data_IF_686040489375
#
_entry.id   IF_686040489375
#
_cell.length_a   1.000
_cell.length_b   1.000
_cell.length_c   1.000
_cell.angle_alpha   90.00
_cell.angle_beta   90.00
_cell.angle_gamma   90.00
#
_symmetry.space_group_name_H-M   'P 1'
#
loop_
_entity.id
_entity.type
_entity.pdbx_description
1 polymer ?
#
# COMPACT_ATOMS: atom_id res chain seq x y z
N UNK A 1 23.64 -19.18 11.37
CA UNK A 1 24.26 -19.19 10.00
C UNK A 1 24.20 -17.48 10.17
N UNK A 2 25.23 -16.38 9.81
CA UNK A 2 24.95 -15.24 9.36
C UNK A 2 24.99 -15.13 8.16
N UNK A 3 23.81 -14.01 7.91
CA UNK A 3 23.78 -13.30 6.38
C UNK A 3 24.99 -12.99 5.92
N UNK A 4 24.84 -13.48 4.66
CA UNK A 4 26.13 -12.42 4.12
C UNK A 4 26.07 -10.70 3.78
N UNK A 5 27.03 -10.20 4.68
CA UNK A 5 27.38 -8.77 4.67
C UNK A 5 27.53 -8.25 3.00
N UNK A 6 26.49 -7.53 2.32
CA UNK A 6 26.54 -6.78 1.13
C UNK A 6 27.77 -5.84 1.48
N UNK A 7 29.19 -6.04 1.21
CA UNK A 7 30.00 -4.79 1.08
C UNK A 7 29.88 -3.98 -0.09
N UNK A 8 29.33 -2.78 0.38
CA UNK A 8 29.98 -1.11 -0.36
C UNK A 8 30.71 -1.24 -1.53
N UNK A 9 31.69 -2.09 -1.10
CA UNK A 9 32.99 -2.21 -2.10
C UNK A 9 32.12 -2.66 -3.45
N UNK A 10 31.03 -3.78 -3.25
CA UNK A 10 30.39 -4.08 -4.82
C UNK A 10 29.56 -2.93 -5.26
N UNK A 11 28.80 -1.85 -4.97
CA UNK A 11 28.69 -0.98 -5.33
C UNK A 11 29.33 0.31 -6.36
N UNK A 12 30.80 0.21 -6.24
CA UNK A 12 32.13 0.81 -6.47
C UNK A 12 32.52 0.09 -7.92
N UNK A 13 32.36 -0.88 -7.90
CA UNK A 13 32.54 -2.07 -8.96
C UNK A 13 31.66 -1.45 -10.65
N UNK A 14 30.52 -0.88 -10.52
CA UNK A 14 29.90 -0.08 -11.39
C UNK A 14 30.05 0.65 -12.05
N UNK A 15 31.07 1.96 -11.44
CA UNK A 15 31.70 3.12 -12.05
C UNK A 15 32.15 2.65 -13.92
N UNK A 16 33.21 1.58 -13.52
CA UNK A 16 33.84 1.32 -15.17
C UNK A 16 32.63 0.83 -15.95
N UNK A 17 31.56 -0.03 -15.84
CA UNK A 17 30.48 -0.24 -16.48
C UNK A 17 29.41 1.08 -16.88
N UNK A 18 29.50 1.90 -16.18
CA UNK A 18 28.77 3.11 -16.55
C UNK A 18 29.38 3.80 -17.49
N UNK A 19 30.46 3.85 -17.27
CA UNK A 19 31.34 5.04 -18.27
C UNK A 19 31.25 4.44 -20.01
N UNK A 20 31.60 2.64 -19.86
CA UNK A 20 31.62 2.21 -21.44
C UNK A 20 29.92 2.15 -21.37
N UNK A 21 28.98 1.96 -20.97
CA UNK A 21 27.64 2.60 -21.38
C UNK A 21 27.27 3.73 -22.04
N UNK A 22 27.83 4.96 -20.94
CA UNK A 22 28.01 6.31 -21.56
C UNK A 22 29.31 6.66 -22.96
N UNK A 23 30.03 6.18 -23.14
CA UNK A 23 30.70 5.68 -24.18
C UNK A 23 30.31 4.67 -25.59
N UNK A 24 29.28 3.97 -25.32
CA UNK A 24 28.79 3.03 -26.18
C UNK A 24 27.72 3.52 -26.99
N UNK A 25 26.52 4.79 -25.81
CA UNK A 25 25.53 5.53 -26.01
C UNK A 25 26.31 6.78 -27.20
N UNK A 26 27.33 7.04 -26.27
CA UNK A 26 27.85 8.57 -27.55
C UNK A 26 28.05 8.03 -28.84
N UNK A 27 28.28 6.71 -28.96
CA UNK A 27 28.98 6.61 -30.36
C UNK A 27 27.94 5.83 -30.88
N UNK A 28 26.64 5.38 -30.64
CA UNK A 28 25.39 5.15 -31.34
C UNK A 28 25.08 6.57 -32.06
N UNK A 29 24.95 7.53 -31.09
CA UNK A 29 24.35 8.82 -31.31
C UNK A 29 25.08 9.57 -32.48
N UNK A 30 26.74 8.99 -32.02
CA UNK A 30 27.46 10.36 -33.80
C UNK A 30 27.12 9.42 -34.48
N UNK A 31 27.03 7.79 -34.65
CA UNK A 31 26.75 7.09 -36.29
C UNK A 31 25.23 7.11 -36.53
N UNK A 32 24.14 7.53 -35.40
CA UNK A 32 22.82 7.61 -35.92
C UNK A 32 23.08 9.17 -36.93
N UNK A 33 23.68 10.41 -36.15
CA UNK A 33 24.18 11.60 -37.19
C UNK A 33 24.78 11.41 -37.99
N UNK A 34 25.36 10.65 -38.09
CA UNK A 34 26.15 10.08 -39.95
C UNK A 34 25.48 9.58 -40.44
N UNK A 35 24.65 8.55 -40.62
CA UNK A 35 23.28 7.94 -41.45
C UNK A 35 22.80 8.88 -41.48
N UNK A 36 22.02 9.93 -40.24
CA UNK A 36 21.03 10.80 -41.42
C UNK A 36 21.67 11.50 -42.19
N UNK A 37 22.58 12.40 -41.91
CA UNK A 37 23.92 13.18 -42.45
C UNK A 37 24.23 12.69 -44.03
N UNK A 38 24.28 10.92 -44.30
CA UNK A 38 24.06 10.09 -45.51
C UNK A 38 22.93 9.99 -46.24
N UNK A 39 21.74 10.27 -45.50
CA UNK A 39 20.52 10.38 -46.67
C UNK A 39 20.40 11.49 -47.00
N UNK A 40 20.87 12.59 -46.28
CA UNK A 40 20.68 13.41 -47.47
C UNK A 40 21.63 13.99 -48.70
N UNK A 41 22.81 13.19 -48.92
CA UNK A 41 23.43 13.22 -49.93
C UNK A 41 23.41 11.82 -50.23
N UNK A 42 23.36 11.68 -51.64
CA UNK A 42 23.19 10.39 -52.38
C UNK A 42 24.40 9.17 -52.04
N UNK A 43 24.62 8.48 -51.45
CA UNK A 43 25.95 7.93 -51.01
C UNK A 43 25.09 6.45 -51.22
N UNK A 44 26.37 5.56 -51.45
CA UNK A 44 26.63 4.43 -51.88
C UNK A 44 25.82 3.33 -51.05
N UNK A 45 24.49 2.37 -51.41
CA UNK A 45 23.96 1.35 -50.66
C UNK A 45 25.08 0.76 -49.62
N UNK A 46 26.21 0.31 -49.97
CA UNK A 46 26.86 -0.30 -48.87
C UNK A 46 27.26 0.67 -47.49
N UNK A 47 27.17 1.75 -47.97
CA UNK A 47 27.87 2.39 -46.86
C UNK A 47 26.84 2.65 -45.60
N UNK A 48 25.39 2.46 -46.16
CA UNK A 48 24.68 2.83 -45.25
C UNK A 48 23.87 0.96 -43.96
N UNK A 49 24.03 -0.22 -45.09
CA UNK A 49 24.22 -1.06 -45.01
C UNK A 49 25.11 -1.53 -43.76
N UNK A 50 26.65 -0.96 -44.07
CA UNK A 50 27.44 -1.15 -42.93
C UNK A 50 27.14 -0.44 -41.42
N UNK A 51 26.22 0.93 -41.86
CA UNK A 51 26.46 1.99 -40.52
C UNK A 51 25.21 0.89 -39.74
N UNK A 52 24.48 0.95 -40.90
CA UNK A 52 23.21 -0.04 -39.68
C UNK A 52 23.31 -1.10 -38.94
N UNK A 53 24.26 -2.06 -39.43
CA UNK A 53 24.77 -3.38 -39.17
C UNK A 53 25.65 -2.98 -38.14
N UNK A 54 26.25 -1.69 -37.72
CA UNK A 54 27.23 -1.36 -36.54
C UNK A 54 26.50 -0.75 -35.33
N UNK A 55 25.32 -0.04 -35.89
CA UNK A 55 24.64 0.72 -34.86
C UNK A 55 23.58 -0.60 -34.38
N UNK A 56 23.41 -1.50 -35.07
CA UNK A 56 22.73 -2.39 -34.13
C UNK A 56 23.65 -3.16 -33.31
N UNK A 57 24.84 -3.75 -34.01
CA UNK A 57 26.04 -4.22 -33.19
C UNK A 57 26.43 -3.39 -31.52
N UNK A 58 26.45 -2.31 -32.69
CA UNK A 58 26.68 -1.57 -30.35
C UNK A 58 25.09 -1.21 -29.83
N UNK A 59 24.27 -1.69 -30.33
CA UNK A 59 22.99 -1.61 -29.81
C UNK A 59 23.34 -2.75 -29.04
N UNK A 60 23.23 -3.89 -29.24
CA UNK A 60 23.57 -4.81 -28.71
C UNK A 60 24.14 -5.46 -27.83
N UNK A 61 25.54 -4.84 -27.68
CA UNK A 61 26.95 -4.57 -27.24
C UNK A 61 26.22 -3.38 -25.88
N UNK A 62 25.27 -2.86 -25.86
CA UNK A 62 25.14 -1.49 -24.69
C UNK A 62 23.53 -2.61 -24.17
N UNK A 63 23.31 -3.40 -24.42
CA UNK A 63 22.46 -3.88 -24.04
C UNK A 63 22.51 -5.29 -23.28
N UNK A 64 23.95 -5.54 -24.04
CA UNK A 64 24.47 -6.89 -23.11
C UNK A 64 25.04 -6.12 -21.53
N UNK A 65 26.00 -4.76 -21.93
CA UNK A 65 26.60 -4.84 -21.24
C UNK A 65 25.86 -3.71 -19.86
N UNK A 66 24.51 -3.78 -20.36
CA UNK A 66 23.70 -2.62 -19.29
C UNK A 66 22.64 -3.92 -18.29
N UNK A 67 22.54 -5.54 -18.91
CA UNK A 67 21.55 -6.14 -18.47
C UNK A 67 20.19 -6.16 -18.69
N UNK A 68 20.19 -5.07 -19.45
CA UNK A 68 18.53 -4.60 -20.06
C UNK A 68 18.03 -5.18 -21.42
N UNK A 69 17.06 -6.11 -21.57
CA UNK A 69 16.67 -6.71 -22.50
C UNK A 69 15.11 -5.82 -22.79
N UNK A 70 14.59 -5.96 -24.02
CA UNK A 70 13.03 -5.30 -24.91
C UNK A 70 12.69 -7.17 -24.68
N UNK A 71 11.96 -6.47 -23.95
CA UNK A 71 10.50 -7.90 -23.73
C UNK A 71 9.08 -8.01 -24.09
N UNK A 72 8.50 -8.75 -24.85
CA UNK A 72 7.05 -8.68 -25.00
C UNK A 72 6.50 -8.62 -24.15
N UNK A 73 5.53 -7.19 -24.25
CA UNK A 73 4.05 -7.12 -23.02
C UNK A 73 3.53 -8.47 -23.15
N UNK A 74 3.00 -9.15 -23.94
CA UNK A 74 2.43 -10.00 -24.11
C UNK A 74 3.06 -11.79 -23.39
N UNK A 75 4.08 -11.59 -22.65
CA UNK A 75 5.36 -12.58 -22.08
C UNK A 75 5.09 -11.80 -20.26
N UNK A 76 4.62 -10.87 -20.05
CA UNK A 76 4.61 -10.56 -19.08
C UNK A 76 3.38 -10.34 -17.96
N UNK A 77 3.17 -11.76 -17.23
CA UNK A 77 2.75 -11.82 -16.22
C UNK A 77 2.57 -10.79 -15.04
N UNK A 78 1.44 -9.87 -14.64
CA UNK A 78 1.57 -9.52 -12.90
C UNK A 78 1.46 -10.23 -11.92
N UNK A 79 2.47 -10.12 -11.10
CA UNK A 79 1.93 -10.72 -10.04
C UNK A 79 0.86 -10.59 -9.47
N UNK A 80 0.15 -11.83 -8.96
CA UNK A 80 -0.49 -11.37 -7.62
C UNK A 80 -0.96 -11.46 -6.51
N UNK A 81 0.41 -11.28 -6.22
CA UNK A 81 0.65 -11.42 -4.67
C UNK A 81 1.47 -9.88 -4.26
N UNK A 82 1.83 -8.86 -5.43
CA UNK A 82 1.98 -7.22 -5.37
C UNK A 82 1.45 -6.95 -4.43
N UNK A 83 1.95 -5.64 -3.79
CA UNK A 83 1.49 -5.54 -2.58
C UNK A 83 0.81 -4.23 -2.92
N UNK A 84 1.04 -3.39 -4.22
CA UNK A 84 0.57 -2.56 -4.77
C UNK A 84 -0.97 -3.29 -5.60
N UNK A 85 -2.49 -2.67 -5.48
CA UNK A 85 -3.57 -3.54 -5.82
C UNK A 85 -4.34 -2.42 -6.58
N UNK A 86 -3.84 -1.00 -6.35
CA UNK A 86 -4.22 0.38 -6.31
C UNK A 86 -3.91 0.84 -7.94
N UNK A 87 -4.56 1.03 -8.87
CA UNK A 87 -4.43 1.54 -10.11
C UNK A 87 -5.35 2.04 -10.47
N UNK A 88 -5.59 3.17 -10.16
CA UNK A 88 -6.37 4.25 -10.79
C UNK A 88 -6.01 5.13 -11.99
N UNK A 89 -7.59 5.27 -12.92
CA UNK A 89 -7.04 5.14 -14.71
C UNK A 89 -6.30 6.56 -14.76
N UNK A 90 -6.85 7.69 -13.91
CA UNK A 90 -6.22 8.69 -14.00
C UNK A 90 -4.51 8.59 -13.91
N UNK A 91 -3.83 7.87 -13.11
CA UNK A 91 -2.35 7.44 -12.59
C UNK A 91 -2.01 6.88 -13.66
N UNK A 92 -2.93 5.69 -14.61
CA UNK A 92 -2.37 5.13 -15.22
C UNK A 92 -2.22 5.89 -16.73
N UNK A 93 -3.61 6.59 -16.84
CA UNK A 93 -3.44 7.69 -17.94
C UNK A 93 -2.16 8.77 -17.87
N UNK A 94 -1.93 9.12 -16.97
CA UNK A 94 -0.50 10.23 -16.58
C UNK A 94 0.80 9.31 -17.10
N UNK A 95 1.09 8.40 -15.86
CA UNK A 95 2.30 7.44 -16.52
C UNK A 95 2.28 6.93 -18.13
N UNK A 96 0.89 6.97 -18.92
CA UNK A 96 1.28 6.60 -20.24
C UNK A 96 2.06 8.05 -20.82
N UNK A 97 1.31 9.18 -20.57
CA UNK A 97 1.04 10.03 -21.06
C UNK A 97 2.84 10.84 -20.84
N UNK A 98 3.35 10.10 -19.99
CA UNK A 98 5.03 10.36 -19.59
C UNK A 98 5.79 9.55 -20.52
N UNK A 99 5.55 7.92 -20.25
CA UNK A 99 5.96 7.24 -21.53
C UNK A 99 6.44 7.64 -22.74
N UNK A 100 4.76 8.51 -23.07
CA UNK A 100 4.63 8.73 -24.72
C UNK A 100 5.59 9.86 -24.55
N UNK A 101 6.08 10.50 -24.09
CA UNK A 101 6.67 11.76 -24.16
C UNK A 101 8.09 11.97 -24.33
N UNK A 102 8.58 11.39 -23.19
CA UNK A 102 10.11 11.16 -22.60
C UNK A 102 10.21 9.49 -22.61
N UNK A 103 9.83 8.39 -23.04
CA UNK A 103 10.17 7.07 -23.56
C UNK A 103 10.47 6.55 -21.88
N UNK A 104 10.92 5.17 -22.02
CA UNK A 104 10.94 4.19 -20.70
C UNK A 104 12.39 4.88 -20.14
N UNK A 105 12.37 5.94 -19.30
CA UNK A 105 13.68 6.47 -18.65
C UNK A 105 14.37 4.74 -17.70
N UNK A 106 13.41 4.26 -16.87
CA UNK A 106 14.06 2.91 -16.26
C UNK A 106 13.32 1.88 -16.46
N UNK A 107 14.29 1.06 -16.56
CA UNK A 107 13.63 -0.94 -16.72
C UNK A 107 12.80 -1.02 -16.00
N UNK A 108 11.61 -2.40 -16.61
CA UNK A 108 10.98 -2.73 -15.17
C UNK A 108 11.77 -3.75 -14.80
N UNK A 109 11.54 -4.25 -13.61
CA UNK A 109 12.09 -5.42 -13.01
C UNK A 109 11.42 -6.64 -13.39
N UNK A 110 12.15 -7.93 -13.56
CA UNK A 110 11.00 -9.66 -13.76
C UNK A 110 11.43 -10.51 -13.64
N UNK A 111 10.91 -11.72 -12.98
CA UNK A 111 11.44 -12.95 -12.54
C UNK A 111 11.00 -14.02 -13.91
N UNK A 112 12.07 -14.18 -14.12
CA UNK A 112 12.06 -15.93 -15.52
C UNK A 112 11.23 -16.77 -15.13
N UNK A 113 10.06 -17.10 -15.58
CA UNK A 113 9.73 -18.59 -15.38
C UNK A 113 10.15 -19.30 -16.80
N UNK A 114 9.99 -20.91 -16.02
CA UNK A 114 10.46 -22.27 -16.76
C UNK A 114 9.88 -22.11 -18.47
N UNK A 115 8.11 -21.47 -18.34
CA UNK A 115 7.60 -21.82 -19.24
C UNK A 115 8.12 -20.50 -20.18
N UNK A 116 9.05 -19.96 -20.16
CA UNK A 116 9.23 -18.77 -21.48
C UNK A 116 8.53 -17.19 -20.89
N UNK A 117 7.65 -16.98 -19.83
CA UNK A 117 6.98 -16.10 -19.24
C UNK A 117 7.90 -15.36 -18.65
N UNK A 118 7.58 -14.34 -17.86
CA UNK A 118 7.71 -13.36 -16.65
C UNK A 118 7.19 -13.20 -15.80
N UNK A 119 7.41 -12.87 -14.93
CA UNK A 119 6.44 -12.27 -13.56
C UNK A 119 7.38 -11.12 -13.63
N UNK A 120 6.20 -9.89 -13.77
CA UNK A 120 6.61 -8.65 -13.11
C UNK A 120 6.98 -8.19 -11.48
N UNK A 121 8.38 -8.26 -10.96
CA UNK A 121 8.79 -7.89 -9.69
C UNK A 121 8.38 -6.66 -9.49
N UNK A 122 8.83 -5.49 -10.66
CA UNK A 122 8.46 -4.15 -10.35
C UNK A 122 7.90 -3.43 -11.67
N UNK A 123 7.56 -2.59 -11.27
CA UNK A 123 6.58 -1.54 -12.61
C UNK A 123 5.92 -1.63 -13.34
N UNK A 124 4.70 -1.90 -12.48
CA UNK A 124 3.59 -2.16 -12.81
C UNK A 124 2.63 -0.81 -13.45
N UNK A 125 2.89 0.10 -12.72
CA UNK A 125 2.46 1.42 -13.45
C UNK A 125 3.15 1.86 -14.74
N UNK A 126 4.49 1.62 -15.10
CA UNK A 126 5.23 1.87 -16.36
C UNK A 126 4.34 0.34 -17.42
N UNK A 127 4.06 -1.17 -16.80
CA UNK A 127 3.63 -2.41 -17.76
C UNK A 127 2.46 -1.55 -18.58
N UNK A 128 1.66 -0.86 -17.17
CA UNK A 128 0.41 -1.02 -17.86
C UNK A 128 -0.09 1.09 -18.37
N UNK A 129 0.60 1.38 -18.45
CA UNK A 129 0.96 3.02 -19.33
C UNK A 129 1.71 2.21 -20.76
N UNK A 130 2.18 1.02 -20.91
CA UNK A 130 3.04 1.12 -21.97
C UNK A 130 1.93 0.32 -22.85
N UNK A 131 1.30 -0.52 -22.01
CA UNK A 131 -0.28 -1.47 -22.67
C UNK A 131 -1.05 -0.45 -23.31
N UNK A 132 -1.61 0.63 -22.23
CA UNK A 132 -2.90 1.95 -23.06
C UNK A 132 -1.75 2.34 -23.94
N UNK A 133 -0.86 2.39 -24.35
CA UNK A 133 -0.01 3.30 -25.58
C UNK A 133 0.40 1.57 -26.43
N UNK A 134 -0.44 0.86 -26.57
CA UNK A 134 -0.36 -0.52 -27.45
C UNK A 134 1.26 -0.63 -27.52
N UNK A 135 2.35 -0.72 -26.69
CA UNK A 135 3.77 -0.87 -27.03
C UNK A 135 3.67 -2.67 -27.26
N UNK A 136 4.39 -2.59 -28.20
CA UNK A 136 4.73 -4.18 -28.45
C UNK A 136 5.79 -4.46 -27.05
N UNK A 137 6.78 -4.14 -26.78
CA UNK A 137 7.93 -4.35 -26.12
C UNK A 137 7.90 -3.34 -25.05
N UNK A 138 8.51 -3.51 -23.87
CA UNK A 138 9.08 -2.95 -22.68
C UNK A 138 10.21 -2.81 -22.53
N UNK A 139 11.42 -2.43 -21.93
CA UNK A 139 12.93 -2.66 -21.20
C UNK A 139 12.60 -3.56 -20.08
N UNK A 140 13.37 -4.26 -19.74
CA UNK A 140 13.37 -4.75 -18.52
C UNK A 140 14.46 -5.65 -17.96
N UNK A 141 14.84 -5.68 -16.69
CA UNK A 141 15.90 -6.40 -16.18
C UNK A 141 15.70 -7.55 -15.72
N UNK A 142 16.69 -8.28 -15.48
CA UNK A 142 16.09 -9.84 -14.51
C UNK A 142 16.74 -9.91 -13.16
N UNK A 143 15.72 -10.16 -12.45
CA UNK A 143 16.40 -10.23 -10.55
C UNK A 143 17.33 -11.51 -10.93
N UNK A 144 18.39 -11.63 -11.15
CA UNK A 144 19.71 -12.59 -10.64
C UNK A 144 18.94 -13.96 -9.87
N UNK A 145 19.06 -15.03 -10.77
CA UNK A 145 18.84 -16.82 -10.24
C UNK A 145 19.20 -16.71 -8.90
N UNK A 146 20.35 -16.37 -8.76
CA UNK A 146 20.61 -16.09 -7.16
C UNK A 146 20.26 -15.03 -5.84
N UNK A 147 19.38 -14.44 -6.35
CA UNK A 147 18.84 -13.65 -5.52
C UNK A 147 17.36 -13.90 -5.52
N UNK A 148 16.87 -15.07 -6.37
CA UNK A 148 15.54 -15.58 -6.08
C UNK A 148 14.64 -16.03 -5.00
N UNK A 149 14.17 -15.31 -4.02
CA UNK A 149 13.56 -15.41 -3.15
C UNK A 149 12.70 -16.28 -2.77
N UNK A 150 11.90 -16.97 -2.15
CA UNK A 150 11.23 -17.61 -1.62
C UNK A 150 9.85 -16.41 -1.66
N UNK A 151 8.42 -17.24 -2.07
CA UNK A 151 7.05 -15.81 -2.53
C UNK A 151 7.17 -15.25 -1.08
N UNK A 152 7.73 -15.29 0.39
CA UNK A 152 8.08 -14.38 1.16
C UNK A 152 8.62 -13.30 0.97
N UNK A 153 9.43 -13.79 0.46
CA UNK A 153 10.97 -12.77 0.73
C UNK A 153 10.81 -11.71 -0.56
N UNK A 154 9.81 -12.38 -1.86
CA UNK A 154 9.60 -11.45 -2.87
C UNK A 154 8.26 -10.37 -2.18
N UNK A 155 7.95 -10.85 -1.65
CA UNK A 155 6.46 -9.87 -1.01
C UNK A 155 7.12 -8.89 -0.20
N UNK A 156 7.89 -9.09 0.58
CA UNK A 156 8.53 -8.31 1.55
C UNK A 156 9.34 -7.03 0.84
N UNK A 157 10.43 -7.63 0.12
CA UNK A 157 11.11 -6.62 -0.98
C UNK A 157 10.32 -6.07 -1.56
N UNK A 158 9.03 -6.20 -2.27
CA UNK A 158 8.12 -5.71 -3.16
C UNK A 158 7.99 -4.40 -2.13
N UNK A 159 7.16 -4.67 -0.64
CA UNK A 159 6.57 -4.27 -0.02
C UNK A 159 7.32 -2.99 0.31
N UNK A 160 8.75 -3.78 0.85
CA UNK A 160 9.99 -2.35 1.27
C UNK A 160 9.90 -1.21 -0.09
N UNK A 161 10.20 -1.61 -1.01
CA UNK A 161 10.71 -0.88 -2.27
C UNK A 161 9.31 0.19 -2.39
N UNK A 162 7.82 -0.57 -2.38
CA UNK A 162 6.91 0.35 -2.34
C UNK A 162 6.41 1.47 -1.30
N UNK A 163 7.05 1.24 -0.23
CA UNK A 163 6.91 1.82 0.89
C UNK A 163 7.39 3.12 0.96
N UNK A 164 9.39 2.70 0.61
CA UNK A 164 10.48 3.42 0.36
C UNK A 164 10.19 4.36 -1.13
N UNK A 165 9.34 4.12 -1.91
CA UNK A 165 8.74 4.82 -3.04
C UNK A 165 7.80 6.00 -3.10
N UNK A 166 7.03 5.48 -1.46
CA UNK A 166 5.59 5.96 -1.58
C UNK A 166 4.88 6.01 -2.48
N UNK A 167 4.63 4.55 -2.90
CA UNK A 167 3.61 4.59 -4.05
C UNK A 167 2.72 3.63 -3.52
N UNK A 168 2.67 3.02 -2.42
CA UNK A 168 1.81 1.85 -1.99
C UNK A 168 0.46 3.29 -0.52
N UNK A 169 -0.58 2.93 -1.12
CA UNK A 169 -1.73 3.83 -0.55
C UNK A 169 -1.97 2.78 0.87
N UNK A 170 -2.73 3.63 1.60
CA UNK A 170 -2.57 2.94 3.08
C UNK A 170 -3.63 1.71 3.15
N UNK A 171 -4.60 1.64 2.02
CA UNK A 171 -5.73 0.54 2.23
C UNK A 171 -4.67 -0.87 1.83
N UNK A 172 -4.01 -1.03 0.47
CA UNK A 172 -2.88 -1.28 -0.01
C UNK A 172 -1.69 -2.11 1.45
N UNK A 173 -1.26 -0.95 1.79
CA UNK A 173 -0.03 -1.17 3.05
C UNK A 173 -0.55 -2.44 4.09
N UNK A 174 -2.25 -1.47 4.26
CA UNK A 174 -3.00 -2.57 5.06
C UNK A 174 -3.11 -4.36 5.13
N UNK A 175 -3.72 -4.64 4.18
CA UNK A 175 -3.83 -5.62 3.85
C UNK A 175 -2.34 -6.79 3.67
N UNK A 176 -1.55 -5.68 3.02
CA UNK A 176 0.15 -6.57 3.01
C UNK A 176 0.89 -6.41 4.38
N UNK A 177 0.49 -5.37 5.36
CA UNK A 177 0.99 -6.16 6.80
C UNK A 177 0.25 -7.42 7.12
N UNK A 178 -0.76 -7.16 7.20
CA UNK A 178 -1.79 -8.23 7.16
C UNK A 178 -1.14 -9.53 6.64
N UNK A 179 -1.15 -9.84 5.67
CA UNK A 179 -0.95 -10.83 4.63
C UNK A 179 0.18 -10.97 5.36
N UNK A 180 1.09 -10.31 5.34
CA UNK A 180 2.83 -10.88 5.66
C UNK A 180 2.78 -11.39 7.16
N UNK A 181 2.40 -11.06 7.88
CA UNK A 181 2.32 -11.22 9.66
C UNK A 181 1.37 -12.64 9.62
N UNK A 182 0.30 -13.21 8.18
CA UNK A 182 -0.05 -14.49 8.11
C UNK A 182 0.96 -15.42 7.86
N UNK A 183 1.27 -14.90 6.91
CA UNK A 183 2.26 -16.04 6.07
C UNK A 183 3.05 -16.12 6.55
N UNK A 184 4.01 -15.18 8.32
CA UNK A 184 5.25 -15.64 8.63
C UNK A 184 4.66 -16.26 10.02
N UNK A 185 3.47 -16.42 10.44
CA UNK A 185 2.81 -16.58 11.57
C UNK A 185 1.92 -17.04 11.20
N UNK A 186 1.30 -18.53 10.53
CA UNK A 186 0.22 -19.36 10.26
C UNK A 186 -0.90 -19.68 11.27
N UNK A 187 -0.28 -19.41 12.51
CA UNK A 187 -1.59 -19.44 13.60
C UNK A 187 -2.05 -18.03 14.02
N UNK A 188 -1.53 -16.84 13.24
CA UNK A 188 -2.00 -15.44 13.47
C UNK A 188 -3.34 -15.49 12.91
N UNK A 189 -4.76 -14.75 13.36
CA UNK A 189 -5.99 -14.77 13.08
C UNK A 189 -5.74 -13.73 12.62
N UNK A 190 -5.80 -13.13 11.39
CA UNK A 190 -5.89 -11.83 10.26
C UNK A 190 -6.52 -11.13 10.87
N UNK A 191 -7.65 -11.42 11.68
CA UNK A 191 -9.01 -10.04 12.18
C UNK A 191 -8.35 -9.99 13.05
N UNK A 192 -7.51 -10.59 13.96
CA UNK A 192 -6.86 -10.38 15.28
C UNK A 192 -5.77 -8.88 15.65
N UNK A 193 -4.93 -9.32 13.80
CA UNK A 193 -3.37 -8.18 13.54
C UNK A 193 -4.01 -6.71 14.41
N UNK A 194 -5.42 -6.01 14.03
CA UNK A 194 -5.10 -4.80 14.25
C UNK A 194 -5.64 -5.24 16.04
N UNK A 195 -6.46 -5.36 16.49
CA UNK A 195 -7.18 -5.56 18.28
C UNK A 195 -5.14 -5.91 18.96
N UNK A 196 -4.29 -6.73 18.42
CA UNK A 196 -3.03 -6.83 18.81
C UNK A 196 -1.67 -6.07 18.78
N UNK A 197 -1.96 -5.41 17.74
CA UNK A 197 -1.14 -3.67 17.38
C UNK A 197 -1.98 -2.92 18.72
N UNK A 198 -3.61 -2.34 18.79
CA UNK A 198 -3.70 -1.70 19.96
C UNK A 198 -4.15 -2.32 21.89
N UNK A 199 -3.63 -3.51 21.72
CA UNK A 199 -2.99 -3.36 23.05
C UNK A 199 -2.00 -3.79 23.30
N UNK A 200 -0.87 -3.88 22.54
CA UNK A 200 0.46 -3.94 22.37
C UNK A 200 1.03 -2.15 23.12
N UNK A 201 0.14 -1.33 21.62
CA UNK A 201 0.44 -0.07 22.46
C UNK A 201 0.19 0.54 23.29
N UNK A 202 -1.55 -0.03 23.92
CA UNK A 202 -1.83 0.31 25.17
C UNK A 202 -0.89 -0.17 26.41
N UNK A 203 -0.48 -1.76 26.27
CA UNK A 203 0.51 -1.70 27.15
C UNK A 203 1.74 -0.57 27.50
N UNK A 204 2.60 -0.10 26.01
CA UNK A 204 3.45 0.54 25.86
C UNK A 204 3.20 2.04 26.87
N UNK A 205 1.91 2.57 26.33
CA UNK A 205 1.12 3.64 27.13
C UNK A 205 1.55 3.52 28.55
N UNK A 206 0.84 2.55 29.09
CA UNK A 206 0.78 1.92 30.40
C UNK A 206 2.07 2.19 31.42
N UNK A 207 3.08 1.61 30.47
CA UNK A 207 4.85 1.61 30.97
C UNK A 207 5.20 2.61 30.86
N UNK A 208 4.83 3.69 29.92
CA UNK A 208 5.81 4.95 29.70
C UNK A 208 6.60 4.64 28.60
N UNK A 209 6.60 3.47 27.81
CA UNK A 209 7.65 3.53 26.92
C UNK A 209 6.81 3.67 24.96
N UNK A 210 5.88 4.20 25.43
CA UNK A 210 5.30 4.37 23.89
C UNK A 210 5.79 5.39 23.43
N UNK A 211 6.64 6.36 24.37
CA UNK A 211 7.70 7.33 23.83
C UNK A 211 8.89 7.38 23.04
N UNK A 212 9.61 6.03 23.25
CA UNK A 212 10.59 5.52 22.89
C UNK A 212 10.43 4.84 21.41
N UNK A 213 8.92 5.10 20.65
CA UNK A 213 8.70 3.98 19.80
C UNK A 213 9.19 4.62 18.74
N UNK A 214 9.38 6.47 18.38
CA UNK A 214 9.98 6.74 17.35
C UNK A 214 11.32 6.53 17.40
N UNK A 215 12.00 6.44 18.35
CA UNK A 215 13.56 6.70 18.46
C UNK A 215 13.59 5.16 18.10
N UNK A 216 13.00 4.23 18.92
CA UNK A 216 13.38 2.36 18.51
C UNK A 216 13.28 2.46 16.63
N UNK A 217 12.04 3.04 16.36
CA UNK A 217 11.63 2.59 14.85
C UNK A 217 13.28 3.04 13.71
N UNK A 218 13.57 4.20 14.56
CA UNK A 218 14.85 4.55 13.50
C UNK A 218 16.92 3.79 14.17
N UNK A 219 16.04 3.18 14.92
CA UNK A 219 17.15 1.87 15.45
C UNK A 219 18.33 1.33 14.53
N UNK A 220 19.30 0.68 15.08
CA UNK A 220 19.49 -0.19 14.12
C UNK A 220 18.89 -1.80 14.86
N UNK A 221 18.98 -3.03 14.28
CA UNK A 221 18.21 -4.14 14.06
C UNK A 221 18.51 -4.75 15.69
N UNK A 222 20.04 -4.85 16.20
CA UNK A 222 20.38 -5.13 17.69
C UNK A 222 19.32 -4.42 18.96
N UNK A 223 18.90 -2.70 18.81
CA UNK A 223 18.64 -1.81 19.26
C UNK A 223 17.43 -2.23 19.49
N UNK A 224 16.65 -2.54 17.99
CA UNK A 224 15.26 -3.04 18.28
C UNK A 224 14.88 -4.05 19.11
N UNK A 225 16.22 -5.28 18.62
CA UNK A 225 15.71 -6.36 19.16
C UNK A 225 15.95 -6.29 20.78
N UNK A 226 16.78 -5.46 21.02
CA UNK A 226 16.99 -5.88 22.76
C UNK A 226 15.85 -4.77 23.45
N UNK A 227 15.09 -3.55 22.56
CA UNK A 227 14.11 -3.58 23.71
C UNK A 227 13.18 -4.26 23.03
N UNK A 228 12.63 -4.86 22.29
CA UNK A 228 11.36 -5.77 21.89
C UNK A 228 11.64 -6.68 22.98
N UNK A 229 13.02 -7.41 23.52
CA UNK A 229 13.08 -8.43 24.40
C UNK A 229 12.75 -8.41 25.69
N UNK A 230 12.93 -6.62 26.12
CA UNK A 230 12.56 -5.89 27.14
C UNK A 230 11.22 -5.29 27.64
N UNK A 231 10.29 -5.51 26.84
CA UNK A 231 9.02 -5.39 26.97
C UNK A 231 8.45 -6.69 27.50
N UNK A 232 7.60 -6.39 28.43
CA UNK A 232 6.49 -7.19 29.25
C UNK A 232 5.22 -6.73 28.30
N UNK A 233 4.92 -8.16 27.58
CA UNK A 233 3.73 -7.94 27.10
C UNK A 233 2.39 -8.42 27.09
N UNK A 234 1.81 -8.92 27.12
CA UNK A 234 0.34 -10.49 27.61
C UNK A 234 0.16 -10.93 26.76
N UNK A 235 0.50 -10.74 24.95
CA UNK A 235 0.36 -12.30 24.16
C UNK A 235 1.59 -11.98 23.36
N UNK A 236 2.51 -13.09 23.42
CA UNK A 236 3.66 -13.35 22.52
C UNK A 236 3.46 -12.86 20.79
N UNK A 237 1.85 -12.79 20.10
CA UNK A 237 1.68 -12.72 19.09
C UNK A 237 2.02 -10.71 19.37
N UNK A 238 1.32 -10.08 19.79
CA UNK A 238 1.13 -8.49 20.17
C UNK A 238 3.24 -7.99 19.68
N UNK A 239 4.05 -8.83 20.37
CA UNK A 239 5.22 -9.04 19.88
C UNK A 239 5.85 -9.12 18.15
N UNK A 240 5.06 -9.88 17.93
CA UNK A 240 5.14 -10.32 16.41
C UNK A 240 5.04 -9.04 15.34
N UNK A 241 3.34 -8.20 15.40
CA UNK A 241 3.29 -7.29 15.45
C UNK A 241 3.97 -5.81 15.41
N UNK A 242 4.64 -5.93 16.50
CA UNK A 242 5.49 -4.81 16.74
C UNK A 242 6.85 -5.26 16.37
N UNK A 243 7.26 -6.44 16.25
CA UNK A 243 8.89 -6.95 15.20
C UNK A 243 8.32 -6.19 13.42
N UNK A 244 7.59 -6.86 12.95
CA UNK A 244 7.41 -6.58 11.29
C UNK A 244 7.23 -4.92 11.35
N UNK A 245 6.37 -4.14 11.73
CA UNK A 245 6.03 -2.61 11.91
C UNK A 245 7.46 -2.06 11.87
N UNK A 246 8.33 -2.21 12.96
CA UNK A 246 9.71 -1.64 13.36
C UNK A 246 10.48 -2.09 12.28
N UNK A 247 10.70 -3.66 11.68
CA UNK A 247 11.82 -3.94 10.46
C UNK A 247 11.22 -3.38 9.23
N UNK A 248 10.10 -2.66 9.05
CA UNK A 248 9.90 -1.96 8.21
C UNK A 248 9.86 -0.81 8.19
N UNK A 249 9.82 -0.30 9.62
CA UNK A 249 10.64 1.31 9.73
C UNK A 249 8.72 2.10 10.04
N UNK A 250 7.85 1.62 9.96
CA UNK A 250 6.60 1.96 9.96
C UNK A 250 5.95 2.16 11.18
N UNK A 251 5.20 3.95 11.26
CA UNK A 251 4.85 3.45 13.04
C UNK A 251 3.98 3.48 13.51
N UNK A 252 3.90 2.23 14.49
CA UNK A 252 2.88 1.45 15.09
C UNK A 252 1.66 2.83 15.34
N UNK A 253 1.75 3.66 15.96
CA UNK A 253 0.48 4.85 16.08
C UNK A 253 -0.04 4.77 14.97
N UNK A 254 0.87 5.33 13.77
CA UNK A 254 -0.01 5.62 12.99
C UNK A 254 -0.64 4.49 11.73
N UNK A 255 -0.31 3.48 12.10
CA UNK A 255 -1.07 2.29 11.35
C UNK A 255 -1.76 1.60 12.17
N UNK A 256 -2.07 1.98 13.41
CA UNK A 256 -3.31 1.84 14.05
C UNK A 256 -4.07 3.23 13.61
N UNK A 257 -3.82 4.05 13.84
CA UNK A 257 -5.04 5.82 13.68
C UNK A 257 -5.45 5.33 12.19
N UNK A 258 -4.65 5.37 11.44
CA UNK A 258 -4.96 5.62 9.96
C UNK A 258 -5.14 4.17 9.23
N UNK A 259 -4.00 3.53 9.12
CA UNK A 259 -3.81 2.50 7.75
C UNK A 259 -4.77 0.88 8.23
N UNK A 260 -5.13 0.50 9.92
CA UNK A 260 -5.56 -0.49 10.18
C UNK A 260 -7.37 -0.57 10.22
N UNK A 261 -7.62 0.84 10.43
CA UNK A 261 -8.88 1.50 10.29
C UNK A 261 -9.56 0.94 8.79
N UNK A 262 -9.06 1.00 7.50
CA UNK A 262 -9.42 0.40 6.42
C UNK A 262 -9.62 -0.99 6.01
N UNK A 263 -9.10 -1.60 6.92
CA UNK A 263 -9.14 -3.16 6.51
C UNK A 263 -10.71 -2.94 6.52
N UNK A 264 -11.67 -2.70 7.98
CA UNK A 264 -13.37 -2.68 7.94
C UNK A 264 -13.82 -1.74 6.96
N UNK A 265 -13.41 -1.06 6.24
CA UNK A 265 -14.63 -0.50 5.14
C UNK A 265 -15.06 -1.28 3.99
N UNK A 266 -16.39 -1.14 4.09
CA UNK A 266 -17.16 -1.75 2.88
C UNK A 266 -16.55 -1.32 1.51
N UNK A 267 -16.79 -2.72 0.83
CA UNK A 267 -16.48 -3.31 -0.35
C UNK A 267 -15.99 -1.76 -1.53
N UNK A 268 -17.47 -1.47 -1.57
CA UNK A 268 -17.85 -0.02 -2.34
C UNK A 268 -16.68 0.91 -2.24
N UNK A 269 -16.01 1.50 -0.91
CA UNK A 269 -15.43 2.29 -0.60
C UNK A 269 -13.54 1.50 -0.69
N UNK A 270 -13.65 0.61 -0.69
CA UNK A 270 -12.05 -0.30 -0.94
C UNK A 270 -11.84 0.01 -2.28
N UNK A 271 -13.25 -0.62 -3.00
CA UNK A 271 -12.83 -0.86 -4.80
C UNK A 271 -12.90 1.13 -4.74
N UNK A 272 -13.55 2.15 -4.21
CA UNK A 272 -13.27 3.86 -5.02
C UNK A 272 -11.88 3.98 -4.63
N UNK A 273 -11.04 3.14 -3.15
CA UNK A 273 -9.64 3.62 -3.21
C UNK A 273 -9.04 3.44 -4.40
N UNK A 274 -9.08 1.88 -4.47
CA UNK A 274 -8.55 0.96 -5.62
C UNK A 274 -8.44 2.03 -7.40
N UNK A 275 -9.64 1.84 -7.76
CA UNK A 275 -10.36 2.21 -9.37
C UNK A 275 -10.37 3.55 -9.22
N UNK A 276 -11.46 4.73 -8.31
CA UNK A 276 -11.29 6.24 -8.60
C UNK A 276 -10.04 6.90 -7.93
N UNK A 277 -9.73 6.19 -6.98
CA UNK A 277 -8.64 6.63 -6.34
C UNK A 277 -8.56 8.06 -5.54
N UNK A 278 -9.68 7.59 -4.53
CA UNK A 278 -10.31 8.60 -3.67
C UNK A 278 -9.44 8.57 -2.53
N UNK A 279 -8.76 9.47 -1.88
CA UNK A 279 -7.54 9.40 -0.51
C UNK A 279 -8.59 9.10 0.28
N UNK A 280 -7.75 7.96 1.40
CA UNK A 280 -8.10 7.17 2.66
C UNK A 280 -8.67 7.99 3.69
N UNK A 281 -8.13 9.08 3.52
CA UNK A 281 -9.39 10.17 4.53
C UNK A 281 -10.72 10.26 4.17
N UNK A 282 -11.00 10.46 2.92
CA UNK A 282 -11.84 11.04 2.06
C UNK A 282 -13.12 9.87 2.50
N UNK A 283 -12.50 8.16 2.33
CA UNK A 283 -13.26 7.41 1.92
C UNK A 283 -13.48 6.87 3.67
N UNK A 284 -12.74 7.33 5.08
CA UNK A 284 -13.10 7.17 6.22
C UNK A 284 -14.27 7.81 6.50
N UNK A 285 -14.44 9.14 5.90
CA UNK A 285 -15.01 9.85 6.10
C UNK A 285 -17.04 9.50 5.52
N UNK A 286 -17.15 9.45 4.26
CA UNK A 286 -17.74 8.17 4.04
C UNK A 286 -18.30 7.03 4.76
N UNK A 287 -17.26 5.96 5.60
CA UNK A 287 -17.85 5.42 5.69
C UNK A 287 -18.41 5.54 7.29
N UNK A 288 -18.90 7.09 7.29
CA UNK A 288 -19.87 7.14 8.17
C UNK A 288 -21.38 6.93 8.32
N UNK A 289 -21.37 6.92 6.68
CA UNK A 289 -22.57 6.33 6.00
C UNK A 289 -22.71 4.89 5.68
N UNK A 290 -23.33 4.66 7.08
CA UNK A 290 -23.50 3.21 7.71
C UNK A 290 -25.05 3.07 7.14
N UNK A 291 -25.08 1.90 6.57
CA UNK A 291 -26.29 1.21 6.69
C UNK A 291 -27.28 2.07 8.05
N UNK A 292 -26.62 1.38 9.37
CA UNK A 292 -26.98 1.91 10.23
C UNK A 292 -27.21 3.12 11.11
N UNK A 293 -26.60 4.10 10.15
CA UNK A 293 -26.44 5.73 10.48
C UNK A 293 -27.58 6.22 9.70
N UNK A 294 -27.91 5.53 8.41
CA UNK A 294 -28.56 6.25 7.63
C UNK A 294 -30.11 5.76 7.71
N UNK A 295 -30.29 5.11 8.71
CA UNK A 295 -31.31 3.67 8.92
C UNK A 295 -32.12 3.26 7.19
N UNK A 296 -31.06 2.84 6.64
CA UNK A 296 -31.79 1.66 5.33
C UNK A 296 -30.61 0.60 5.33
N UNK A 297 -31.24 -0.05 4.08
CA UNK A 297 -30.14 -1.27 3.94
C UNK A 297 -28.86 -0.92 3.40
N UNK A 298 -27.77 -2.13 3.36
CA UNK A 298 -26.28 -1.88 3.48
C UNK A 298 -26.68 -1.49 1.62
N UNK A 299 -27.29 -2.12 0.55
CA UNK A 299 -27.61 -1.67 -1.02
C UNK A 299 -27.55 -0.31 -1.17
N UNK A 300 -28.58 -0.12 -0.23
CA UNK A 300 -28.69 1.74 -0.04
C UNK A 300 -28.01 2.43 0.29
N UNK A 301 -27.41 2.12 1.58
CA UNK A 301 -25.77 2.89 1.91
C UNK A 301 -24.60 2.94 1.00
N UNK A 302 -24.66 1.85 0.37
CA UNK A 302 -23.66 2.06 -1.26
C UNK A 302 -23.99 2.60 -1.86
N UNK A 303 -24.90 2.77 -2.55
CA UNK A 303 -25.96 3.70 -3.37
C UNK A 303 -25.25 5.03 -2.70
N UNK A 304 -25.88 5.28 -1.88
CA UNK A 304 -25.60 6.86 -1.16
C UNK A 304 -24.39 7.53 -1.30
N UNK A 305 -23.47 6.15 -0.77
CA UNK A 305 -21.86 6.45 -0.97
C UNK A 305 -21.54 6.81 -2.36
N UNK A 306 -21.79 5.75 -3.44
CA UNK A 306 -21.51 5.66 -4.37
C UNK A 306 -21.90 6.67 -5.32
N UNK A 307 -23.27 7.76 -5.11
CA UNK A 307 -23.24 9.41 -5.56
C UNK A 307 -22.70 10.14 -5.01
N UNK A 308 -22.16 10.10 -3.74
CA UNK A 308 -21.19 10.91 -3.22
C UNK A 308 -19.74 10.79 -3.62
N UNK A 309 -19.21 9.46 -4.05
CA UNK A 309 -18.16 9.38 -4.35
C UNK A 309 -17.70 10.22 -5.96
N UNK A 310 -18.97 10.02 -6.65
CA UNK A 310 -19.05 10.87 -7.69
C UNK A 310 -18.96 11.96 -7.53
N UNK A 311 -19.69 12.58 -6.86
CA UNK A 311 -19.27 14.41 -6.69
C UNK A 311 -18.71 14.60 -6.08
N UNK A 312 -17.67 13.76 -5.20
CA UNK A 312 -16.37 13.87 -4.15
C UNK A 312 -15.13 14.39 -6.34
N UNK A 313 -15.66 12.96 -6.81
CA UNK A 313 -14.54 13.70 -7.95
C UNK A 313 -14.85 14.44 -9.26
N UNK A 314 -16.05 14.80 -9.30
CA UNK A 314 -16.31 15.98 -10.14
C UNK A 314 -16.19 16.98 -9.76
N UNK A 315 -16.15 17.18 -8.10
CA UNK A 315 -16.31 18.51 -7.81
C UNK A 315 -15.21 18.86 -6.93
N UNK A 316 -13.95 17.98 -7.01
CA UNK A 316 -12.44 17.82 -6.60
C UNK A 316 -12.94 18.43 -4.96
N UNK A 317 -13.64 18.00 -4.09
CA UNK A 317 -14.24 18.21 -3.06
C UNK A 317 -12.80 17.98 -1.76
N UNK A 318 -12.76 19.14 -1.00
CA UNK A 318 -11.82 18.54 -0.04
C UNK A 318 -12.36 17.99 1.91
N UNK A 319 -12.27 17.49 1.81
CA UNK A 319 -12.33 16.95 3.35
C UNK A 319 -13.00 17.51 4.59
N UNK A 320 -13.28 18.93 3.96
CA UNK A 320 -13.88 19.75 4.92
C UNK A 320 -15.13 19.63 4.79
N UNK A 321 -15.11 19.90 3.52
CA UNK A 321 -16.44 19.87 2.31
C UNK A 321 -17.49 18.46 2.18
N UNK A 322 -16.48 17.26 2.16
CA UNK A 322 -16.67 15.81 2.53
C UNK A 322 -17.50 16.17 3.64
N UNK A 323 -16.84 16.11 5.14
CA UNK A 323 -17.27 16.45 6.40
C UNK A 323 -18.74 17.18 6.66
N UNK A 324 -18.99 18.02 5.92
CA UNK A 324 -20.14 18.88 5.87
C UNK A 324 -21.33 18.29 5.30
N UNK A 325 -20.88 17.95 4.03
CA UNK A 325 -22.23 16.72 3.00
C UNK A 325 -22.18 15.61 3.72
N UNK A 326 -21.33 14.95 4.48
CA UNK A 326 -21.94 13.28 4.86
C UNK A 326 -22.54 14.12 6.63
N UNK A 327 -22.16 15.37 6.90
CA UNK A 327 -23.12 15.64 8.18
C UNK A 327 -25.03 15.88 7.47
N UNK A 328 -25.01 16.45 6.22
CA UNK A 328 -26.04 17.28 6.20
C UNK A 328 -26.82 16.20 5.35
N UNK A 329 -26.30 14.90 4.97
CA UNK A 329 -27.02 13.72 4.67
C UNK A 329 -27.60 12.91 5.53
N UNK A 330 -26.21 12.86 6.85
CA UNK A 330 -26.90 11.90 7.95
C UNK A 330 -28.14 12.81 8.94
N UNK A 331 -28.18 14.13 8.52
CA UNK A 331 -29.31 14.94 9.00
C UNK A 331 -30.58 15.14 7.98
N UNK A 332 -30.50 14.93 6.92
CA UNK A 332 -31.67 14.81 6.00
C UNK A 332 -32.17 13.13 6.10
N UNK A 333 -31.49 12.01 5.89
CA UNK A 333 -31.97 10.92 6.56
C UNK A 333 -32.68 10.62 7.49
N UNK A 334 -31.84 10.71 8.68
CA UNK A 334 -32.47 10.54 9.86
C UNK A 334 -33.39 11.29 10.49
N UNK A 335 -34.40 11.74 10.17
CA UNK A 335 -35.45 13.18 10.54
C UNK A 335 -36.23 12.97 11.63
N UNK A 336 -36.29 11.94 12.28
CA UNK A 336 -36.99 10.68 13.16
C UNK A 336 -36.25 10.27 14.33
N UNK A 337 -35.15 10.43 14.36
CA UNK A 337 -33.75 10.87 16.05
C UNK A 337 -33.56 11.79 16.21
N UNK A 338 -33.82 12.49 17.08
CA UNK A 338 -33.43 13.73 17.73
C UNK A 338 -32.12 13.56 18.53
N UNK A 339 -31.14 14.29 18.81
CA UNK A 339 -30.08 13.81 19.16
C UNK A 339 -30.23 13.24 20.65
N UNK A 340 -30.72 13.29 21.51
CA UNK A 340 -31.74 12.80 22.72
C UNK A 340 -31.56 11.07 22.39
N UNK A 341 -32.39 11.04 21.35
CA UNK A 341 -32.74 9.53 20.92
C UNK A 341 -31.34 8.57 20.64
N UNK A 342 -30.84 9.36 19.53
CA UNK A 342 -29.03 8.72 19.64
C UNK A 342 -28.55 8.40 20.93
N UNK A 343 -28.21 9.20 21.34
CA UNK A 343 -27.75 8.81 22.84
C UNK A 343 -27.88 7.81 23.75
N UNK A 344 -29.31 8.06 23.72
CA UNK A 344 -30.13 6.63 24.26
C UNK A 344 -29.52 5.33 23.57
N UNK A 345 -29.97 4.80 22.71
CA UNK A 345 -29.28 4.14 21.53
C UNK A 345 -28.45 3.72 21.62
N UNK A 346 -27.26 4.62 22.24
CA UNK A 346 -25.90 4.16 22.14
C UNK A 346 -25.62 3.46 23.44
N UNK A 347 -26.42 4.00 24.46
CA UNK A 347 -26.10 3.69 25.79
C UNK A 347 -27.04 2.70 26.27
N UNK A 348 -27.87 2.07 25.52
CA UNK A 348 -28.91 0.74 25.62
C UNK A 348 -27.52 -0.25 24.92
N UNK A 349 -26.96 0.07 23.65
CA UNK A 349 -25.95 -1.03 23.02
C UNK A 349 -24.80 -0.76 23.87
N UNK A 350 -24.54 -0.32 24.66
CA UNK A 350 -23.33 -0.02 25.79
C UNK A 350 -23.46 -1.04 26.89
N UNK A 351 -25.17 -1.02 27.29
CA UNK A 351 -25.27 -1.58 28.63
C UNK A 351 -25.49 -2.97 28.11
N UNK A 352 -26.27 -3.28 26.97
CA UNK A 352 -25.91 -4.44 26.42
C UNK A 352 -24.98 -5.54 26.14
N UNK A 353 -23.94 -4.84 25.93
CA UNK A 353 -22.37 -5.28 24.93
C UNK A 353 -21.14 -5.02 26.60
N UNK A 354 -22.21 -4.70 27.02
CA UNK A 354 -20.54 -4.65 28.75
C UNK A 354 -20.28 -5.90 29.16
N UNK A 355 -19.25 -6.64 28.71
CA UNK A 355 -19.02 -7.84 29.59
C UNK A 355 -18.47 -7.77 30.96
N UNK A 356 -19.47 -8.30 31.50
CA UNK A 356 -18.54 -8.65 33.19
C UNK A 356 -17.93 -9.42 33.89
N UNK A 357 -17.31 -10.42 32.78
CA UNK A 357 -16.23 -10.94 33.08
C UNK A 357 -14.93 -10.87 33.26
N UNK A 358 -14.39 -10.80 34.31
CA UNK A 358 -13.10 -10.34 33.82
C UNK A 358 -12.98 -9.00 34.84
N UNK A 359 -14.47 -8.32 35.44
CA UNK A 359 -13.87 -7.21 36.38
C UNK A 359 -14.00 -7.77 37.92
N UNK A 360 -13.01 -7.03 38.86
CA UNK A 360 -12.80 -7.22 40.51
C UNK A 360 -14.35 -7.30 40.73
N UNK A 361 -14.62 -7.76 41.95
CA UNK A 361 -15.75 -7.75 42.68
C UNK A 361 -16.94 -6.30 43.58
N UNK A 362 -15.91 -5.52 43.23
CA UNK A 362 -15.60 -4.20 43.59
C UNK A 362 -16.10 -3.45 42.46
N UNK A 363 -15.86 -3.79 41.34
CA UNK A 363 -16.38 -2.79 40.26
C UNK A 363 -17.48 -3.42 39.45
N UNK A 364 -17.84 -4.44 40.17
CA UNK A 364 -19.52 -5.10 39.56
C UNK A 364 -20.70 -4.60 40.60
N UNK A 365 -19.74 -4.42 41.92
CA UNK A 365 -20.70 -3.76 42.51
C UNK A 365 -20.96 -1.95 42.02
N UNK A 366 -19.67 -1.71 41.92
CA UNK A 366 -19.91 -0.25 41.43
C UNK A 366 -21.17 0.05 40.28
N UNK A 367 -20.80 -1.30 38.96
CA UNK A 367 -21.63 -0.64 37.91
C UNK A 367 -23.14 -1.18 38.18
N UNK A 368 -23.03 -1.91 38.96
CA UNK A 368 -24.63 -2.73 39.65
C UNK A 368 -25.57 -1.68 40.41
N UNK A 369 -24.80 -0.91 41.14
CA UNK A 369 -25.27 0.13 41.96
C UNK A 369 -25.56 1.41 41.16
N UNK A 370 -24.79 2.08 39.78
CA UNK A 370 -24.90 3.01 38.40
C UNK A 370 -26.39 2.59 37.85
N UNK A 371 -26.45 0.73 37.69
CA UNK A 371 -27.66 0.83 37.01
C UNK A 371 -28.81 0.73 37.34
N UNK A 372 -28.61 0.24 38.79
CA UNK A 372 -30.12 0.81 39.94
C UNK A 372 -30.86 1.58 39.59
N UNK A 373 -29.56 2.81 40.01
CA UNK A 373 -29.78 3.88 40.26
C UNK A 373 -30.44 4.99 39.01
N UNK A 374 -29.89 4.13 38.05
CA UNK A 374 -30.80 4.94 36.65
C UNK A 374 -31.82 4.10 36.42
N UNK A 375 -32.25 2.98 37.15
CA UNK A 375 -33.57 2.31 36.88
C UNK A 375 -34.33 2.85 37.54
N UNK A 376 -34.07 3.12 38.73
CA UNK A 376 -35.58 3.73 39.74
C UNK A 376 -35.41 5.31 39.26
N UNK A 377 -34.79 5.88 38.13
CA UNK A 377 -35.01 7.43 37.43
C UNK A 377 -36.13 7.40 36.35
N UNK A 378 -35.76 6.07 35.77
CA UNK A 378 -36.54 5.41 34.54
C UNK A 378 -37.69 5.30 34.89
N UNK A 379 -37.99 4.13 36.29
CA UNK A 379 -39.46 4.29 36.39
C UNK A 379 -40.23 5.26 37.11
N UNK A 380 -39.79 5.96 37.71
CA UNK A 380 -40.44 7.29 38.25
C UNK A 380 -40.65 7.88 37.23
N UNK A 381 -40.16 8.47 36.13
CA UNK A 381 -40.37 8.96 34.65
C UNK A 381 -41.52 8.06 34.07
N UNK A 382 -41.66 6.95 34.23
CA UNK A 382 -42.64 6.20 33.48
C UNK A 382 -44.12 6.35 33.87
N UNK A 383 -43.98 6.51 35.34
CA UNK A 383 -45.13 6.78 36.75
C UNK A 383 -45.88 7.72 36.27
N UNK A 384 -45.49 8.83 35.26
CA UNK A 384 -45.94 10.30 35.24
C UNK A 384 -46.49 10.59 34.04
#
# INVERSE_FOLDING_TARGET
>A
MAAPKISMKNLISSAPQAQEIYQLKARIDELEAELNQSRSIAIQPELKDELEARIEELTHQLAAGSGEHEIKLALIDSDPAQPRKSFPEAVVRERAESLRRHGQQTPIILIPRSTGRYTLFEGELRTRGATLLSWEKIRAVFLPEAMLPSQDEVLERQLVTSIHSSRINDLDLAETIVRLLSHRHPTLEPESIPRLLQSALYQLDRSGQLSELEQIRTADEPTQQQWLSALNLKEPNEQKVLVLLLWLQLNPNSIKAHVFPLLSLPDDLKQAIREVGIESSKARELNKLSAESLGVDNDRAAEIRSQMIQKIVEEKLSLSQIKTLVKDTLAQQSPSLAPANRQVTKTVKRIETLSVDGLETAQIREVRQALQKKLKEIDTLLRK
#
